data_IF_223918001302
#
_entry.id   IF_223918001302
#
_cell.length_a   1.000
_cell.length_b   1.000
_cell.length_c   1.000
_cell.angle_alpha   90.00
_cell.angle_beta   90.00
_cell.angle_gamma   90.00
#
_symmetry.space_group_name_H-M   'P 1'
#
loop_
_entity.id
_entity.type
_entity.pdbx_description
1 polymer ?
#
# COMPACT_ATOMS: atom_id res chain seq x y z
N UNK A 1 30.63 0.44 -3.55
CA UNK A 1 29.57 1.29 -4.25
C UNK A 1 28.13 0.79 -3.55
N UNK A 2 27.59 1.59 -2.56
CA UNK A 2 26.26 1.34 -2.01
C UNK A 2 25.20 0.74 -3.78
N UNK A 3 24.35 -0.49 -3.94
CA UNK A 3 23.37 -0.57 -4.70
C UNK A 3 22.37 0.53 -4.79
N UNK A 4 22.22 1.48 -5.56
CA UNK A 4 20.63 2.56 -5.26
C UNK A 4 19.87 1.14 -5.35
N UNK A 5 18.78 1.78 -4.25
CA UNK A 5 17.28 1.00 -3.71
C UNK A 5 16.81 1.21 -5.29
N UNK A 6 15.68 0.07 -5.50
CA UNK A 6 14.77 0.45 -6.58
C UNK A 6 13.91 1.56 -6.55
N UNK A 7 13.70 2.09 -5.61
CA UNK A 7 12.78 3.45 -5.41
C UNK A 7 14.20 4.52 -6.05
N UNK A 8 14.98 4.44 -5.58
CA UNK A 8 16.44 5.72 -6.18
C UNK A 8 16.26 5.22 -7.52
N UNK A 9 16.26 4.53 -8.34
CA UNK A 9 16.34 3.74 -9.73
C UNK A 9 15.48 4.36 -10.48
N UNK A 10 14.88 3.87 -9.89
CA UNK A 10 12.74 4.68 -10.52
C UNK A 10 12.95 5.98 -10.50
N UNK A 11 12.97 6.82 -9.19
CA UNK A 11 13.26 7.65 -9.39
C UNK A 11 14.15 8.62 -10.60
N UNK A 12 15.41 8.04 -10.92
CA UNK A 12 16.10 8.55 -11.61
C UNK A 12 15.50 8.43 -13.12
N UNK A 13 14.96 7.36 -13.62
CA UNK A 13 14.45 6.82 -14.78
C UNK A 13 13.08 7.57 -15.13
N UNK A 14 12.46 7.90 -14.24
CA UNK A 14 11.30 7.92 -14.35
C UNK A 14 11.16 9.83 -14.13
N UNK A 15 10.55 10.29 -16.00
CA UNK A 15 10.59 12.12 -15.78
C UNK A 15 9.01 12.19 -15.11
N UNK A 16 8.96 12.59 -13.88
CA UNK A 16 7.95 13.35 -13.27
C UNK A 16 6.80 13.90 -13.59
N UNK A 17 7.58 15.24 -15.04
CA UNK A 17 7.27 16.12 -16.02
C UNK A 17 6.47 15.21 -16.82
N UNK A 18 7.28 14.12 -17.79
CA UNK A 18 6.50 13.78 -18.26
C UNK A 18 5.31 12.34 -18.39
N UNK A 19 5.59 11.59 -17.16
CA UNK A 19 4.26 11.66 -15.93
C UNK A 19 3.04 11.98 -15.45
N UNK A 20 2.93 13.33 -15.34
CA UNK A 20 2.22 14.31 -14.74
C UNK A 20 1.82 14.80 -15.94
N UNK A 21 2.34 15.33 -17.60
CA UNK A 21 2.09 15.75 -19.06
C UNK A 21 1.19 15.07 -19.33
N UNK A 22 0.80 13.65 -19.55
CA UNK A 22 0.33 13.01 -19.63
C UNK A 22 -1.91 13.03 -19.29
N UNK A 23 -1.29 13.20 -18.06
CA UNK A 23 -2.80 14.13 -17.40
C UNK A 23 -3.63 15.04 -17.62
N UNK A 24 -2.22 16.61 -16.82
CA UNK A 24 -2.13 17.80 -17.32
C UNK A 24 -1.34 18.24 -18.04
N UNK A 25 -2.57 19.46 -18.45
CA UNK A 25 -1.07 20.10 -19.79
C UNK A 25 -0.44 21.20 -18.83
N UNK A 26 0.58 20.61 -18.63
CA UNK A 26 2.05 21.27 -18.50
C UNK A 26 1.99 22.95 -19.43
N UNK A 27 2.35 24.46 -18.62
CA UNK A 27 2.92 25.26 -19.20
C UNK A 27 4.20 25.28 -18.73
N UNK A 28 5.39 26.07 -18.98
CA UNK A 28 6.79 26.55 -18.90
C UNK A 28 6.52 27.43 -17.92
N UNK A 29 7.47 27.61 -16.63
CA UNK A 29 7.22 28.79 -15.76
C UNK A 29 9.05 29.30 -15.48
N UNK A 30 9.07 29.79 -15.40
CA UNK A 30 10.91 29.88 -15.54
C UNK A 30 11.73 28.42 -15.27
N UNK A 31 11.96 27.97 -14.50
CA UNK A 31 12.91 26.72 -14.28
C UNK A 31 11.81 25.43 -13.96
N UNK A 32 10.50 25.62 -13.92
CA UNK A 32 9.42 24.76 -13.23
C UNK A 32 8.42 24.90 -14.51
N UNK A 33 7.30 24.29 -13.95
CA UNK A 33 6.18 23.83 -14.94
C UNK A 33 4.77 24.15 -14.03
N UNK A 34 3.85 24.79 -14.84
CA UNK A 34 2.48 24.92 -14.16
C UNK A 34 1.35 24.51 -15.24
N UNK A 35 0.25 24.37 -14.36
CA UNK A 35 -1.05 23.91 -14.82
C UNK A 35 -2.18 23.56 -13.72
N UNK A 36 -3.79 23.44 -14.39
CA UNK A 36 -4.33 23.27 -13.53
C UNK A 36 -4.33 21.95 -12.63
N UNK A 37 -4.79 22.05 -11.44
CA UNK A 37 -4.56 20.72 -10.33
C UNK A 37 -5.28 19.73 -10.76
N UNK A 38 -5.19 18.47 -10.90
CA UNK A 38 -5.73 17.48 -11.20
C UNK A 38 -6.84 17.03 -9.76
N UNK A 39 -6.42 17.35 -8.45
CA UNK A 39 -6.99 17.02 -7.48
C UNK A 39 -8.03 18.13 -6.61
N UNK A 40 -8.24 18.78 -7.61
CA UNK A 40 -9.06 20.30 -7.40
C UNK A 40 -9.64 20.74 -7.83
N UNK A 41 -10.75 21.73 -8.47
CA UNK A 41 -11.36 22.07 -9.11
C UNK A 41 -10.78 23.69 -9.39
N UNK A 42 -10.49 24.22 -10.10
CA UNK A 42 -10.03 25.77 -10.13
C UNK A 42 -10.18 26.61 -11.53
N UNK A 43 -9.72 27.33 -11.75
CA UNK A 43 -9.76 28.31 -12.89
C UNK A 43 -8.61 28.66 -13.12
N UNK A 44 -7.52 28.93 -12.12
CA UNK A 44 -6.13 29.63 -12.38
C UNK A 44 -5.20 28.31 -11.76
N UNK A 45 -4.57 28.45 -12.71
CA UNK A 45 -3.11 27.23 -12.33
C UNK A 45 -2.53 27.38 -11.25
N UNK A 46 -2.65 26.60 -10.09
CA UNK A 46 -2.16 26.76 -9.10
C UNK A 46 -0.98 25.24 -8.82
N UNK A 47 -1.05 24.41 -9.83
CA UNK A 47 -0.09 23.34 -9.37
C UNK A 47 1.23 23.12 -10.33
N UNK A 48 2.33 23.16 -9.87
CA UNK A 48 3.56 23.44 -9.93
C UNK A 48 4.19 21.92 -9.76
N UNK A 49 5.16 21.70 -10.83
CA UNK A 49 5.98 20.12 -11.11
C UNK A 49 7.45 21.19 -11.06
N UNK A 50 8.29 20.76 -10.13
CA UNK A 50 9.84 21.33 -10.19
C UNK A 50 10.89 20.46 -10.36
N UNK A 51 11.39 20.50 -11.33
CA UNK A 51 12.38 19.17 -11.94
C UNK A 51 13.32 18.58 -11.31
N UNK A 52 13.93 20.57 -10.95
CA UNK A 52 14.93 20.66 -9.73
C UNK A 52 14.98 19.51 -8.12
N UNK A 53 13.69 19.17 -7.99
CA UNK A 53 13.79 18.89 -6.98
C UNK A 53 12.78 17.53 -7.28
N UNK A 54 12.60 17.16 -8.12
CA UNK A 54 11.69 16.04 -8.61
C UNK A 54 10.60 15.74 -7.86
N UNK A 55 9.21 16.47 -7.65
CA UNK A 55 8.21 16.52 -7.28
C UNK A 55 6.76 17.72 -7.88
N UNK A 56 6.11 17.98 -6.93
CA UNK A 56 5.53 18.76 -6.90
C UNK A 56 4.57 19.12 -6.32
N UNK A 57 3.95 20.99 -6.04
CA UNK A 57 2.77 21.05 -4.90
C UNK A 57 1.98 21.64 -5.48
N UNK A 58 0.63 21.94 -5.62
CA UNK A 58 -0.38 22.88 -5.46
C UNK A 58 -0.54 23.87 -4.69
N UNK A 59 -0.95 24.97 -4.81
CA UNK A 59 -0.81 26.25 -3.83
C UNK A 59 -2.24 26.12 -3.92
N UNK A 60 -2.98 25.53 -4.12
CA UNK A 60 -4.43 25.88 -4.17
C UNK A 60 -4.80 24.80 -3.04
N UNK A 61 -4.84 23.92 -3.07
CA UNK A 61 -4.98 22.52 -2.67
C UNK A 61 -4.13 22.22 -1.11
N UNK A 62 -2.54 22.44 -1.43
CA UNK A 62 -1.43 21.76 -0.42
C UNK A 62 -1.03 20.43 -1.14
N UNK A 63 -1.88 19.80 -2.32
CA UNK A 63 -1.56 18.65 -2.18
C UNK A 63 0.03 18.37 -2.95
N UNK A 64 0.59 17.32 -2.44
CA UNK A 64 2.00 17.88 -3.04
C UNK A 64 2.67 16.12 -2.85
N UNK A 65 3.91 16.09 -4.04
CA UNK A 65 4.47 14.35 -3.73
C UNK A 65 5.48 14.55 -4.85
N UNK A 66 5.36 13.40 -4.89
CA UNK A 66 6.66 12.83 -6.32
C UNK A 66 6.05 11.89 -7.18
N UNK A 67 7.18 11.25 -7.74
CA UNK A 67 6.28 10.54 -9.03
C UNK A 67 5.50 9.42 -8.05
N UNK A 68 5.88 8.87 -6.85
CA UNK A 68 5.12 7.83 -6.16
C UNK A 68 3.84 8.26 -5.76
N UNK A 69 3.77 9.48 -5.48
CA UNK A 69 2.53 10.16 -5.01
C UNK A 69 1.70 10.03 -5.99
N UNK A 70 1.97 10.72 -7.24
CA UNK A 70 1.27 10.93 -8.38
C UNK A 70 0.83 9.58 -8.43
N UNK A 71 1.17 9.10 -8.89
CA UNK A 71 0.60 7.24 -9.40
C UNK A 71 -0.81 6.91 -8.80
N UNK A 72 0.20 6.73 -7.18
CA UNK A 72 -0.91 6.50 -6.01
C UNK A 72 -2.08 7.26 -6.08
N UNK A 73 -2.27 8.58 -6.11
CA UNK A 73 -3.56 9.77 -5.96
C UNK A 73 -4.26 9.66 -7.61
N UNK A 74 -3.48 9.87 -8.53
CA UNK A 74 -4.11 9.76 -10.06
C UNK A 74 -4.75 8.47 -10.34
N UNK A 75 -4.27 7.00 -9.73
CA UNK A 75 -4.81 5.67 -10.06
C UNK A 75 -5.29 4.75 -9.30
N UNK A 76 -5.59 5.52 -7.90
CA UNK A 76 -6.04 4.97 -6.44
C UNK A 76 -5.18 3.55 -6.38
N UNK A 77 -4.24 3.67 -6.21
CA UNK A 77 -2.78 2.60 -6.15
C UNK A 77 -2.76 2.53 -4.57
N UNK A 78 -1.78 2.03 -3.89
CA UNK A 78 -1.19 1.17 -2.96
C UNK A 78 0.33 1.53 -3.62
N UNK A 79 1.19 1.69 -1.92
CA UNK A 79 2.72 2.21 -2.88
C UNK A 79 3.01 0.75 -3.06
N UNK A 80 2.90 -0.37 -3.00
CA UNK A 80 3.11 -1.89 -3.33
C UNK A 80 2.91 -1.83 -4.97
N UNK A 81 1.78 -1.65 -5.01
CA UNK A 81 1.06 -1.35 -6.79
C UNK A 81 1.80 -0.53 -7.56
N UNK A 82 1.73 1.17 -7.03
CA UNK A 82 2.80 2.01 -7.52
C UNK A 82 4.24 1.56 -7.88
N UNK A 83 4.81 1.08 -6.59
CA UNK A 83 5.93 0.55 -6.96
C UNK A 83 6.28 -0.26 -8.09
N UNK A 84 5.61 -1.33 -8.06
CA UNK A 84 5.50 -2.39 -9.51
C UNK A 84 5.23 -1.47 -10.40
N UNK A 85 4.40 -0.93 -10.98
CA UNK A 85 4.24 0.15 -12.19
C UNK A 85 5.09 0.34 -12.77
N UNK A 86 5.65 1.83 -11.83
CA UNK A 86 6.92 2.23 -11.83
C UNK A 86 8.24 1.64 -12.32
N UNK A 87 8.56 0.25 -11.58
CA UNK A 87 9.37 -0.28 -12.00
C UNK A 87 9.40 -0.61 -13.73
N UNK A 88 8.42 -1.28 -14.02
CA UNK A 88 8.13 -1.85 -15.08
C UNK A 88 8.40 -1.14 -16.30
N UNK A 89 8.08 0.63 -15.97
CA UNK A 89 8.51 1.77 -16.64
C UNK A 89 9.47 2.02 -16.60
N UNK A 90 10.29 1.80 -15.51
CA UNK A 90 11.77 2.23 -15.29
C UNK A 90 12.85 1.16 -15.94
N UNK A 91 12.09 -0.03 -16.43
CA UNK A 91 13.41 -1.49 -16.66
C UNK A 91 14.02 -1.62 -15.30
N UNK A 92 13.28 -2.08 -14.02
CA UNK A 92 13.63 -1.65 -12.72
C UNK A 92 13.52 -3.34 -12.18
N UNK A 93 14.35 -4.22 -12.04
CA UNK A 93 13.52 -5.59 -11.96
C UNK A 93 13.54 -5.73 -9.94
N UNK A 94 11.91 -5.68 -9.70
CA UNK A 94 12.41 -6.01 -8.23
C UNK A 94 11.75 -7.27 -7.84
N UNK A 95 13.00 -7.78 -6.99
CA UNK A 95 13.28 -8.95 -6.40
C UNK A 95 11.64 -9.39 -5.51
N UNK A 96 11.32 -10.67 -5.70
CA UNK A 96 9.77 -11.21 -4.77
C UNK A 96 9.28 -10.33 -3.68
N UNK A 97 10.18 -9.83 -2.73
CA UNK A 97 10.21 -9.55 -1.88
C UNK A 97 9.51 -8.35 -1.98
N UNK A 98 10.79 -7.10 -2.52
CA UNK A 98 10.56 -6.06 -3.23
C UNK A 98 8.89 -5.53 -3.90
N UNK A 99 8.44 -6.43 -4.40
CA UNK A 99 7.32 -6.80 -5.31
C UNK A 99 6.15 -6.88 -4.25
N UNK A 100 5.86 -7.38 -3.59
CA UNK A 100 5.34 -7.07 -2.56
C UNK A 100 5.03 -6.39 -1.68
N UNK A 101 5.79 -5.10 -1.34
CA UNK A 101 5.85 -4.10 -0.57
C UNK A 101 5.41 -4.33 0.87
N UNK A 102 5.92 -3.10 1.50
CA UNK A 102 6.08 -3.31 3.20
C UNK A 102 4.69 -3.57 3.82
N UNK A 103 3.79 -3.05 3.26
CA UNK A 103 2.00 -3.31 3.36
C UNK A 103 1.63 -4.74 3.89
N UNK A 104 2.32 -5.69 2.46
CA UNK A 104 2.32 -7.04 2.15
C UNK A 104 2.35 -6.97 3.49
N UNK A 105 3.80 -7.69 3.63
CA UNK A 105 4.76 -8.31 4.30
C UNK A 105 4.31 -7.45 5.59
N UNK A 106 3.97 -6.53 6.55
CA UNK A 106 2.92 -6.70 7.27
C UNK A 106 1.73 -6.81 7.48
N UNK A 107 1.29 -7.24 6.41
CA UNK A 107 -0.15 -7.93 6.45
C UNK A 107 -0.35 -9.31 6.80
N UNK A 108 0.65 -10.27 5.64
CA UNK A 108 1.65 -11.51 6.20
C UNK A 108 1.45 -11.75 7.24
N UNK A 109 2.84 -11.28 7.85
CA UNK A 109 3.11 -11.15 9.84
C UNK A 109 1.56 -11.13 10.23
N UNK A 110 0.45 -9.91 10.27
CA UNK A 110 -0.72 -9.90 10.89
C UNK A 110 -1.85 -11.55 10.85
N UNK A 111 -1.18 -12.15 9.67
CA UNK A 111 -1.98 -13.12 9.40
C UNK A 111 -1.64 -14.27 9.95
N UNK A 112 0.25 -14.58 10.10
CA UNK A 112 0.95 -15.12 10.85
C UNK A 112 0.48 -15.92 12.17
N UNK A 113 0.69 -14.23 12.61
CA UNK A 113 0.07 -14.08 13.98
C UNK A 113 -1.22 -14.13 15.25
N UNK A 114 -2.23 -14.03 13.69
CA UNK A 114 -3.75 -14.34 13.99
C UNK A 114 -3.84 -15.84 13.85
N UNK A 115 -3.34 -16.46 13.02
CA UNK A 115 -3.23 -17.86 12.69
C UNK A 115 -2.32 -18.73 13.60
N UNK A 116 -1.42 -18.46 14.88
CA UNK A 116 -0.84 -18.55 15.85
C UNK A 116 -2.11 -18.62 17.00
N UNK A 117 -2.33 -17.65 16.73
CA UNK A 117 -3.92 -17.18 18.32
C UNK A 117 -4.80 -18.00 17.92
N UNK A 118 -5.28 -18.45 16.61
CA UNK A 118 -6.09 -19.59 16.33
C UNK A 118 -6.19 -21.08 16.99
N UNK A 119 -4.93 -21.38 16.43
CA UNK A 119 -4.15 -22.79 16.98
C UNK A 119 -4.05 -22.95 18.57
N UNK A 120 -3.61 -21.45 18.89
CA UNK A 120 -3.55 -21.82 20.17
C UNK A 120 -4.84 -21.53 21.20
N UNK A 121 -5.72 -20.66 20.90
CA UNK A 121 -6.89 -20.67 21.66
C UNK A 121 -8.01 -22.26 21.44
N UNK A 122 -7.72 -22.51 20.15
CA UNK A 122 -8.47 -23.79 19.88
C UNK A 122 -7.86 -24.84 20.58
N UNK A 123 -6.61 -25.30 20.85
CA UNK A 123 -5.93 -25.81 21.35
C UNK A 123 -6.55 -26.05 23.06
N UNK A 124 -6.49 -24.61 23.77
CA UNK A 124 -7.13 -24.18 25.20
C UNK A 124 -8.28 -24.63 25.36
N UNK A 125 -9.76 -24.40 23.96
CA UNK A 125 -11.16 -25.48 24.40
C UNK A 125 -10.85 -27.29 24.73
N UNK A 126 -9.92 -28.02 24.83
CA UNK A 126 -9.37 -29.07 24.95
C UNK A 126 -8.71 -29.24 26.15
N UNK A 127 -8.49 -28.39 26.84
CA UNK A 127 -7.70 -28.35 28.22
C UNK A 127 -9.03 -28.26 29.22
N UNK A 128 -8.68 -28.83 30.34
CA UNK A 128 -9.22 -28.86 31.69
C UNK A 128 -9.84 -27.28 31.86
N UNK A 129 -9.09 -26.17 31.77
CA UNK A 129 -9.69 -24.87 31.54
C UNK A 129 -10.69 -24.37 30.37
N UNK A 130 -10.75 -25.60 29.51
CA UNK A 130 -11.57 -25.00 28.15
C UNK A 130 -13.17 -25.89 28.68
N UNK A 131 -13.00 -27.11 29.47
CA UNK A 131 -14.30 -27.59 29.77
C UNK A 131 -15.70 -26.87 30.20
N UNK A 132 -15.62 -25.75 31.14
CA UNK A 132 -16.53 -24.99 30.63
C UNK A 132 -17.19 -24.25 29.55
N UNK A 133 -16.90 -24.09 28.50
CA UNK A 133 -16.70 -23.95 27.66
C UNK A 133 -16.87 -24.75 26.21
N UNK A 134 -16.14 -25.61 26.47
CA UNK A 134 -16.39 -27.10 25.74
C UNK A 134 -17.88 -27.36 25.84
N UNK A 135 -18.66 -27.33 27.18
CA UNK A 135 -19.58 -27.84 27.67
C UNK A 135 -20.91 -26.95 27.17
N UNK A 136 -20.53 -25.72 27.01
CA UNK A 136 -21.39 -24.60 26.75
C UNK A 136 -21.65 -25.07 25.34
N UNK A 137 -20.84 -25.42 24.19
CA UNK A 137 -20.27 -24.97 22.95
C UNK A 137 -21.40 -26.63 22.66
N UNK A 138 -21.70 -27.90 23.83
CA UNK A 138 -22.28 -29.05 23.52
C UNK A 138 -23.58 -28.86 23.69
N UNK A 139 -23.80 -27.96 25.05
CA UNK A 139 -25.45 -27.46 25.52
C UNK A 139 -26.43 -27.10 24.18
N UNK A 140 -25.28 -26.00 23.31
CA UNK A 140 -26.02 -25.18 22.20
C UNK A 140 -25.93 -25.74 21.02
N UNK A 141 -25.41 -27.50 21.14
CA UNK A 141 -25.89 -28.37 19.88
C UNK A 141 -24.83 -28.54 18.68
N UNK A 142 -23.66 -27.76 19.13
CA UNK A 142 -22.37 -27.80 18.25
C UNK A 142 -21.81 -29.14 18.67
N UNK A 143 -21.66 -29.85 17.19
CA UNK A 143 -21.18 -30.99 17.11
C UNK A 143 -19.52 -30.84 17.00
N UNK A 144 -18.73 -31.61 17.19
CA UNK A 144 -17.36 -31.51 17.03
C UNK A 144 -16.70 -31.22 15.72
N UNK A 145 -17.13 -31.70 14.86
CA UNK A 145 -16.98 -31.75 13.38
C UNK A 145 -16.99 -30.01 13.23
N UNK A 146 -17.96 -29.66 13.81
CA UNK A 146 -18.46 -28.12 13.96
C UNK A 146 -17.40 -27.02 14.52
N UNK A 147 -17.01 -27.55 15.50
CA UNK A 147 -15.76 -26.69 16.44
C UNK A 147 -14.57 -27.07 15.76
N UNK A 148 -14.25 -27.79 15.19
CA UNK A 148 -13.03 -28.23 14.41
C UNK A 148 -12.77 -27.47 13.35
N UNK A 149 -13.89 -27.45 12.58
CA UNK A 149 -14.52 -26.87 10.85
C UNK A 149 -14.08 -25.09 11.10
N UNK A 150 -14.42 -24.92 12.29
CA UNK A 150 -14.39 -23.43 12.45
C UNK A 150 -13.50 -22.77 13.48
N UNK A 151 -12.92 -24.15 13.45
CA UNK A 151 -11.88 -23.41 14.72
C UNK A 151 -12.29 -22.08 15.78
N UNK A 152 -13.31 -22.88 16.44
CA UNK A 152 -13.47 -22.82 17.87
C UNK A 152 -12.56 -22.82 18.93
N UNK A 153 -12.35 -21.74 19.35
CA UNK A 153 -11.15 -21.91 20.71
C UNK A 153 -12.15 -20.94 22.20
N UNK A 154 -10.87 -21.35 23.04
CA UNK A 154 -10.70 -20.79 24.38
C UNK A 154 -10.01 -19.72 24.77
N UNK A 155 -10.02 -18.85 25.48
CA UNK A 155 -9.33 -18.11 25.96
C UNK A 155 -9.33 -17.58 27.51
#
# INVERSE_FOLDING_TARGET
>A
MAIASPVEQIKERVSLIDLIGQRVRLLKSGRNFKGLCPFHNEKTPSFYVFPDRDGYHCFGCSQHGDVFTWVMQTEHVDFGEALRQLAERAGVQLTSRQARGVEDERRGRLHEVNAAAVRYFQSMLFTPQGAPALRYLDERGLTRATIEAFQLGWA
#
